data_IF_048215285756
#
_entry.id   IF_048215285756
#
_cell.length_a   1.000
_cell.length_b   1.000
_cell.length_c   1.000
_cell.angle_alpha   90.00
_cell.angle_beta   90.00
_cell.angle_gamma   90.00
#
_symmetry.space_group_name_H-M   'P 1'
#
loop_
_entity.id
_entity.type
_entity.pdbx_description
1 polymer ?
#
# COMPACT_ATOMS: atom_id res chain seq x y z
N UNK A 1 -17.19 14.35 -0.48
CA UNK A 1 -16.17 14.15 -2.15
C UNK A 1 -14.98 13.00 -2.20
N UNK A 2 -14.22 12.62 -1.16
CA UNK A 2 -12.77 11.86 -1.42
C UNK A 2 -13.47 10.61 -0.67
N UNK A 3 -13.99 10.60 -0.08
CA UNK A 3 -14.16 9.04 0.85
C UNK A 3 -15.47 8.54 -0.29
N UNK A 4 -16.04 9.47 -0.93
CA UNK A 4 -17.47 8.70 -1.86
C UNK A 4 -16.72 8.62 -3.13
N UNK A 5 -15.59 8.91 -4.04
CA UNK A 5 -14.92 8.48 -4.78
C UNK A 5 -14.03 7.17 -4.45
N UNK A 6 -13.63 7.00 -3.03
CA UNK A 6 -13.05 5.70 -2.80
C UNK A 6 -13.84 4.51 -2.76
N UNK A 7 -14.84 4.79 -1.91
CA UNK A 7 -15.95 3.58 -1.79
C UNK A 7 -16.43 3.28 -3.53
N UNK A 8 -16.82 4.67 -4.21
CA UNK A 8 -17.09 3.86 -5.23
C UNK A 8 -15.93 3.36 -6.07
N UNK A 9 -14.92 3.56 -6.20
CA UNK A 9 -13.49 2.76 -6.42
C UNK A 9 -13.15 1.65 -5.92
N UNK A 10 -13.43 0.75 -4.79
CA UNK A 10 -13.75 -0.04 -4.12
C UNK A 10 -15.15 -1.08 -3.85
N UNK A 11 -16.08 -0.40 -4.63
CA UNK A 11 -17.41 -1.22 -4.70
C UNK A 11 -17.40 -2.12 -5.70
N UNK A 12 -16.80 -1.89 -7.07
CA UNK A 12 -16.57 -3.00 -7.85
C UNK A 12 -15.75 -4.31 -7.85
N UNK A 13 -14.63 -3.72 -6.74
CA UNK A 13 -13.64 -5.29 -6.90
C UNK A 13 -13.78 -5.16 -4.95
N UNK A 14 -14.66 -6.76 -4.85
CA UNK A 14 -14.70 -7.48 -3.50
C UNK A 14 -13.37 -7.55 -3.20
N UNK A 15 -11.92 -8.04 -4.02
CA UNK A 15 -10.72 -8.84 -3.36
C UNK A 15 -9.66 -7.57 -4.46
N UNK A 16 -8.65 -7.46 -3.55
CA UNK A 16 -7.78 -6.98 -4.04
C UNK A 16 -6.15 -7.74 -3.52
N UNK A 17 -5.21 -7.33 -4.20
CA UNK A 17 -3.46 -8.12 -3.81
C UNK A 17 -3.25 -7.04 -2.85
N UNK A 18 -2.93 -7.58 -1.62
CA UNK A 18 -1.98 -6.81 -1.03
C UNK A 18 -0.41 -7.43 -1.40
N UNK A 19 0.44 -6.40 -0.61
CA UNK A 19 2.07 -6.19 -1.10
C UNK A 19 2.07 -5.96 0.66
N UNK A 20 3.27 -6.88 1.13
CA UNK A 20 3.65 -6.26 2.77
C UNK A 20 5.13 -6.91 2.67
N UNK A 21 5.65 -6.34 3.47
CA UNK A 21 6.80 -7.16 4.49
C UNK A 21 6.69 -7.38 5.82
N UNK A 22 6.33 -9.00 6.04
CA UNK A 22 5.96 -9.74 6.98
C UNK A 22 7.26 -10.61 7.70
N UNK A 23 6.61 -10.96 9.08
CA UNK A 23 7.63 -12.01 9.40
C UNK A 23 6.51 -13.23 9.36
N UNK A 24 7.40 -14.55 9.14
CA UNK A 24 6.72 -15.70 9.27
C UNK A 24 6.48 -15.89 10.31
N UNK A 25 7.50 -15.85 11.72
CA UNK A 25 7.22 -15.65 12.94
C UNK A 25 7.08 -14.73 13.68
N UNK A 26 6.12 -14.16 14.87
CA UNK A 26 6.23 -13.02 15.66
C UNK A 26 7.59 -12.79 16.79
N UNK A 27 8.33 -14.21 16.52
CA UNK A 27 9.74 -14.43 17.54
C UNK A 27 10.82 -14.49 17.01
N UNK A 28 10.56 -14.38 15.19
CA UNK A 28 11.86 -13.82 14.46
C UNK A 28 11.84 -12.51 13.95
N UNK A 29 12.49 -11.76 15.05
CA UNK A 29 12.34 -10.10 15.00
C UNK A 29 13.16 -9.30 13.88
N UNK A 30 13.98 -10.82 13.05
CA UNK A 30 15.19 -9.74 12.22
C UNK A 30 14.67 -10.50 10.80
N UNK A 31 13.73 -11.46 10.90
CA UNK A 31 13.57 -12.45 9.16
C UNK A 31 12.17 -11.91 8.89
N UNK A 32 12.55 -11.12 8.07
CA UNK A 32 11.40 -10.16 7.45
C UNK A 32 11.60 -10.76 5.97
N UNK A 33 9.95 -11.24 5.52
CA UNK A 33 9.98 -11.50 3.99
C UNK A 33 9.01 -10.85 3.28
N UNK A 34 9.17 -10.83 1.50
CA UNK A 34 7.60 -10.16 1.14
C UNK A 34 6.91 -11.09 0.97
N UNK A 35 6.11 -10.26 0.94
CA UNK A 35 4.20 -11.52 1.17
C UNK A 35 3.31 -10.69 0.90
N UNK A 36 2.41 -11.66 -0.46
CA UNK A 36 1.35 -11.48 -1.44
C UNK A 36 0.55 -12.62 -1.14
N UNK A 37 -0.82 -11.40 -1.07
CA UNK A 37 -2.03 -12.34 -0.96
C UNK A 37 -3.31 -11.71 -1.51
N UNK A 38 -4.26 -12.48 -1.76
CA UNK A 38 -5.31 -12.01 -2.39
C UNK A 38 -5.82 -11.46 -0.70
N UNK A 39 -6.50 -10.22 -1.01
CA UNK A 39 -7.16 -9.26 0.12
C UNK A 39 -8.53 -8.93 -0.44
N UNK A 40 -9.31 -8.72 0.52
CA UNK A 40 -10.38 -7.62 0.93
C UNK A 40 -10.60 -6.75 2.07
N UNK A 41 -10.36 -5.73 1.73
CA UNK A 41 -10.10 -4.35 2.97
C UNK A 41 -11.84 -4.65 3.64
N UNK A 42 -12.54 -4.71 3.08
CA UNK A 42 -14.13 -4.88 3.83
C UNK A 42 -14.61 -5.26 4.63
N UNK A 43 -13.75 -6.83 4.82
CA UNK A 43 -14.12 -7.93 5.48
C UNK A 43 -12.92 -8.40 6.43
N UNK A 44 -11.68 -7.43 5.86
CA UNK A 44 -10.76 -7.50 6.92
C UNK A 44 -10.65 -6.95 8.38
N UNK A 45 -10.96 -7.42 9.68
CA UNK A 45 -11.00 -6.71 10.84
C UNK A 45 -9.60 -5.84 11.19
N UNK A 46 -8.53 -5.97 10.57
CA UNK A 46 -7.53 -5.15 10.83
C UNK A 46 -7.50 -3.99 10.11
N UNK A 47 -8.19 -4.06 8.83
CA UNK A 47 -8.03 -2.78 8.37
C UNK A 47 -8.74 -1.28 8.84
N UNK A 48 -7.90 -0.49 9.09
CA UNK A 48 -8.93 1.14 9.52
C UNK A 48 -8.82 1.79 8.52
N UNK A 49 -7.99 2.18 7.69
CA UNK A 49 -7.56 2.85 6.62
C UNK A 49 -6.98 2.55 5.06
N UNK A 50 -8.30 3.17 4.21
CA UNK A 50 -7.49 3.29 2.86
C UNK A 50 -7.13 4.41 1.82
N UNK A 51 -5.73 4.61 1.63
CA UNK A 51 -5.88 5.50 0.69
C UNK A 51 -4.98 5.27 -0.93
N UNK A 52 -5.58 6.03 -1.96
CA UNK A 52 -5.45 5.95 -2.59
C UNK A 52 -3.65 6.56 -2.92
N UNK A 53 -2.99 5.37 -3.33
CA UNK A 53 -1.58 6.13 -3.33
C UNK A 53 -1.24 6.92 -4.69
N UNK A 54 -2.00 6.19 -5.92
CA UNK A 54 -1.33 6.65 -7.13
C UNK A 54 -2.29 5.87 -8.13
N UNK A 55 -1.81 5.70 -9.82
CA UNK A 55 -2.71 5.71 -10.67
C UNK A 55 -1.73 4.82 -11.25
N UNK A 56 -1.69 3.37 -12.14
CA UNK A 56 -1.25 2.86 -13.32
C UNK A 56 -1.57 3.54 -13.99
N UNK A 57 -0.34 4.34 -15.47
CA UNK A 57 -0.19 5.11 -16.41
C UNK A 57 -0.63 4.19 -17.24
N UNK A 58 -0.30 3.04 -18.25
CA UNK A 58 0.18 2.61 -18.65
C UNK A 58 -1.00 1.03 -18.82
N UNK A 59 -1.99 1.72 -18.22
CA UNK A 59 -2.77 0.17 -17.63
C UNK A 59 -3.39 -0.32 -19.33
N UNK A 60 -3.29 -1.52 -19.39
CA UNK A 60 -3.69 -2.29 -20.92
C UNK A 60 -4.72 -3.13 -20.14
N UNK A 61 -6.33 -2.66 -20.67
CA UNK A 61 -7.51 -3.04 -19.75
C UNK A 61 -7.76 -4.63 -20.28
N UNK A 62 -6.79 -4.75 -21.22
CA UNK A 62 -7.08 -6.21 -21.56
C UNK A 62 -6.30 -7.11 -21.01
N UNK A 63 -5.31 -6.63 -20.53
CA UNK A 63 -4.19 -7.68 -19.27
C UNK A 63 -4.14 -6.77 -18.19
N UNK A 64 -5.03 -6.88 -17.11
CA UNK A 64 -4.55 -6.68 -15.54
C UNK A 64 -3.56 -6.90 -14.79
N UNK A 65 -3.47 -8.33 -14.99
CA UNK A 65 -1.83 -8.89 -14.63
C UNK A 65 -1.02 -8.28 -14.69
N UNK A 66 -0.67 -7.85 -16.14
CA UNK A 66 0.38 -7.32 -16.05
C UNK A 66 0.93 -6.00 -15.46
N UNK A 67 0.01 -5.27 -14.62
CA UNK A 67 0.07 -4.53 -13.71
C UNK A 67 -0.05 -5.00 -12.60
N UNK A 68 -0.49 -5.85 -11.92
CA UNK A 68 -0.11 -6.51 -10.60
C UNK A 68 1.26 -6.88 -10.99
N UNK A 69 1.56 -7.67 -11.54
CA UNK A 69 2.61 -8.64 -12.10
C UNK A 69 3.67 -7.67 -11.60
N UNK A 70 4.01 -6.58 -12.50
CA UNK A 70 5.17 -5.45 -12.54
C UNK A 70 5.32 -4.69 -10.88
N UNK A 71 3.91 -4.60 -10.23
CA UNK A 71 3.98 -4.46 -8.81
C UNK A 71 4.73 -5.19 -8.34
N UNK A 72 4.38 -6.82 -8.58
CA UNK A 72 4.66 -7.29 -7.30
C UNK A 72 6.60 -7.80 -8.07
N UNK A 73 7.06 -7.67 -9.08
CA UNK A 73 8.33 -7.57 -9.54
C UNK A 73 8.78 -6.47 -9.01
N UNK A 74 8.37 -5.46 -9.01
CA UNK A 74 9.24 -3.82 -8.26
C UNK A 74 9.22 -3.85 -7.06
N UNK A 75 8.05 -4.85 -6.19
CA UNK A 75 7.92 -4.13 -4.78
C UNK A 75 8.91 -5.48 -4.02
N UNK A 76 8.79 -6.88 -5.07
CA UNK A 76 9.54 -7.91 -4.27
C UNK A 76 11.42 -7.77 -4.27
N UNK A 77 11.79 -6.73 -5.40
CA UNK A 77 12.87 -6.86 -5.51
C UNK A 77 13.66 -5.44 -4.31
N UNK A 78 12.39 -5.40 -3.48
CA UNK A 78 12.87 -4.45 -1.94
C UNK A 78 13.87 -5.24 -1.04
N UNK A 79 14.88 -5.22 -0.64
CA UNK A 79 15.78 -5.12 -0.24
C UNK A 79 14.86 -5.26 1.58
N UNK A 80 15.06 -6.20 2.12
CA UNK A 80 15.04 -6.65 3.70
C UNK A 80 15.62 -5.66 4.67
N UNK A 81 16.30 -4.53 4.18
CA UNK A 81 17.40 -3.86 5.18
C UNK A 81 16.81 -2.38 5.09
N UNK A 82 17.10 -1.68 6.02
CA UNK A 82 16.82 -0.12 5.98
C UNK A 82 17.71 0.82 4.98
N UNK A 83 16.88 1.09 4.24
CA UNK A 83 17.19 1.85 2.99
C UNK A 83 18.02 3.20 3.43
N UNK A 84 18.87 3.76 2.80
CA UNK A 84 20.24 4.97 3.04
C UNK A 84 19.67 5.82 3.87
N UNK A 85 18.39 6.50 3.13
CA UNK A 85 17.68 7.64 3.53
C UNK A 85 17.24 7.42 5.02
N UNK A 86 16.79 6.24 4.71
CA UNK A 86 15.82 5.67 6.41
C UNK A 86 17.23 5.38 7.85
N UNK A 87 18.03 5.50 7.26
CA UNK A 87 19.19 4.93 8.46
C UNK A 87 19.52 6.49 9.22
N UNK A 88 19.26 6.19 10.56
CA UNK A 88 19.06 7.06 11.67
C UNK A 88 17.82 7.68 11.99
N UNK A 89 17.28 7.54 10.80
CA UNK A 89 15.61 7.74 11.10
C UNK A 89 14.96 6.70 12.21
N UNK A 90 14.78 5.78 11.61
CA UNK A 90 14.50 4.39 11.83
C UNK A 90 15.69 3.25 12.52
N UNK A 91 15.32 2.86 13.59
CA UNK A 91 16.46 2.00 14.59
C UNK A 91 16.46 0.60 14.34
N UNK A 92 15.54 0.23 12.90
CA UNK A 92 14.99 -1.18 12.82
C UNK A 92 14.40 -0.87 11.83
N UNK A 93 14.68 -2.69 10.78
CA UNK A 93 13.52 -2.57 9.63
C UNK A 93 12.55 -2.63 10.47
N UNK A 94 11.27 -2.34 9.53
CA UNK A 94 10.28 -2.58 9.87
C UNK A 94 9.29 -2.99 8.46
N UNK A 95 7.67 -3.04 8.51
CA UNK A 95 7.07 -3.03 7.35
C UNK A 95 6.94 -1.35 6.97
N UNK A 96 6.86 -0.40 7.90
CA UNK A 96 6.72 0.74 7.81
C UNK A 96 7.87 1.43 6.67
N UNK A 97 8.88 0.76 7.27
CA UNK A 97 10.34 1.21 6.82
C UNK A 97 10.48 0.57 5.33
N UNK A 98 9.89 -0.59 4.81
CA UNK A 98 9.79 -1.19 3.46
C UNK A 98 8.64 -0.82 2.45
N UNK A 99 7.39 0.17 3.57
CA UNK A 99 6.61 0.61 2.58
C UNK A 99 6.64 2.01 2.20
N UNK A 100 7.73 2.70 3.19
CA UNK A 100 8.21 3.64 2.42
C UNK A 100 9.11 3.68 1.54
N UNK A 101 9.70 2.99 0.70
CA UNK A 101 10.34 2.58 -0.14
C UNK A 101 9.57 2.07 -1.27
N UNK A 102 8.82 1.49 -1.08
CA UNK A 102 7.88 0.88 -2.03
C UNK A 102 7.37 1.88 -2.61
N UNK A 103 6.59 2.74 -1.58
CA UNK A 103 6.17 4.20 -2.60
C UNK A 103 7.26 4.95 -3.46
N UNK A 104 8.57 5.02 -2.63
CA UNK A 104 9.58 5.48 -3.40
C UNK A 104 10.02 4.86 -4.42
N UNK A 105 9.95 3.51 -4.63
CA UNK A 105 10.07 2.55 -5.44
C UNK A 105 8.86 2.93 -6.82
N UNK A 106 7.97 3.00 -6.73
CA UNK A 106 6.90 2.77 -7.57
C UNK A 106 6.40 4.49 -8.13
N UNK A 107 7.17 5.60 -7.43
CA UNK A 107 7.03 6.54 -7.85
C UNK A 107 8.30 7.08 -8.69
N UNK A 108 9.46 5.90 -8.70
CA UNK A 108 10.59 6.33 -9.69
C UNK A 108 9.85 5.38 -10.86
N UNK A 109 9.14 4.35 -10.83
CA UNK A 109 8.24 3.42 -11.88
C UNK A 109 8.01 4.33 -12.73
N UNK A 110 8.05 4.48 -14.16
CA UNK A 110 7.56 5.66 -14.86
C UNK A 110 5.86 4.61 -15.25
N UNK A 111 5.43 3.28 -15.20
CA UNK A 111 4.42 3.14 -14.96
C UNK A 111 3.32 3.31 -13.87
N UNK A 112 3.70 3.93 -12.40
CA UNK A 112 3.18 4.48 -11.85
C UNK A 112 3.12 6.13 -11.62
N UNK A 113 1.96 6.40 -11.61
CA UNK A 113 1.66 7.93 -10.94
C UNK A 113 0.81 7.98 -10.06
N UNK A 114 2.15 8.81 -9.04
CA UNK A 114 1.89 8.45 -7.56
C UNK A 114 1.06 10.86 -7.31
N UNK A 115 0.10 10.21 -6.54
CA UNK A 115 -0.98 11.43 -5.59
C UNK A 115 0.03 12.52 -5.32
N UNK A 116 0.66 11.88 -4.27
CA UNK A 116 1.54 12.68 -3.36
C UNK A 116 3.06 11.98 -3.03
N UNK A 117 4.17 12.48 -2.65
CA UNK A 117 5.34 11.96 -2.32
C UNK A 117 5.45 11.21 -1.21
N UNK A 118 5.89 10.33 -1.34
CA UNK A 118 6.27 8.75 -0.15
C UNK A 118 6.17 9.99 1.23
N UNK A 119 7.19 10.29 1.49
CA UNK A 119 6.94 10.68 2.61
C UNK A 119 5.39 11.65 3.28
N UNK A 120 5.03 12.41 2.67
CA UNK A 120 4.11 13.07 2.85
C UNK A 120 2.39 12.01 3.20
N UNK A 121 2.90 10.59 1.72
CA UNK A 121 1.52 10.10 2.25
C UNK A 121 1.63 8.83 3.31
N UNK A 122 3.43 8.83 3.66
CA UNK A 122 3.39 8.47 5.19
C UNK A 122 2.92 8.56 6.31
N UNK A 123 3.08 10.28 6.34
CA UNK A 123 2.43 11.19 7.35
C UNK A 123 0.80 11.35 7.62
N UNK A 124 0.54 11.88 5.82
CA UNK A 124 -1.07 12.20 6.25
C UNK A 124 -2.02 10.16 6.72
N UNK A 125 -1.12 8.93 6.32
CA UNK A 125 -2.05 7.83 7.08
C UNK A 125 -1.71 7.76 8.30
N UNK A 126 -0.35 8.10 9.09
CA UNK A 126 0.21 8.28 10.42
C UNK A 126 -1.13 8.77 11.13
N UNK A 127 -1.22 10.42 10.60
CA UNK A 127 -2.07 10.85 10.96
C UNK A 127 -3.51 10.11 11.05
N UNK A 128 -3.88 9.40 10.29
CA UNK A 128 -5.50 9.39 10.12
C UNK A 128 -5.52 7.82 11.07
N UNK A 129 -4.44 7.23 11.04
CA UNK A 129 -4.14 6.32 11.92
C UNK A 129 -4.43 6.63 13.61
N UNK A 130 -3.53 7.42 13.51
CA UNK A 130 -3.93 8.20 14.85
C UNK A 130 -5.49 8.65 15.40
N UNK A 131 -5.90 9.72 14.26
CA UNK A 131 -7.18 9.83 14.75
C UNK A 131 -8.38 9.07 14.79
N UNK A 132 -8.66 8.06 14.27
CA UNK A 132 -8.83 6.50 14.67
C UNK A 132 -8.54 6.04 16.08
N UNK A 133 -7.54 5.76 16.17
CA UNK A 133 -7.49 5.04 17.59
C UNK A 133 -7.94 5.47 18.94
N UNK A 134 -7.72 6.83 18.72
CA UNK A 134 -8.24 7.98 19.66
C UNK A 134 -10.10 8.36 19.71
N UNK A 135 -10.47 8.33 18.49
CA UNK A 135 -12.00 7.99 18.27
C UNK A 135 -12.46 6.68 18.53
N UNK A 136 -11.57 5.14 19.28
CA UNK A 136 -11.94 4.12 19.24
C UNK A 136 -11.06 3.63 20.25
N UNK A 137 -11.19 4.08 21.38
CA UNK A 137 -9.61 3.64 22.44
C UNK A 137 -10.24 2.23 22.55
N UNK A 138 -9.02 1.28 22.48
CA UNK A 138 -9.49 -0.22 23.16
C UNK A 138 -9.12 -1.25 21.71
N UNK A 139 -8.66 -0.53 20.54
CA UNK A 139 -8.14 -1.14 19.30
C UNK A 139 -6.69 -0.98 19.01
N UNK A 140 -5.62 -2.36 19.44
CA UNK A 140 -4.66 -1.73 18.89
C UNK A 140 -3.86 -2.19 17.51
N UNK A 141 -3.81 -1.55 16.86
CA UNK A 141 -3.78 -1.33 15.51
C UNK A 141 -2.56 -1.28 14.25
N UNK A 142 -1.93 -2.04 13.70
CA UNK A 142 -1.09 -1.71 12.52
C UNK A 142 -1.89 -1.02 11.08
N UNK A 143 -1.19 0.08 10.38
CA UNK A 143 -1.93 0.26 9.43
C UNK A 143 -1.87 -0.84 8.21
N UNK A 144 -2.59 -0.95 7.58
CA UNK A 144 -2.64 -1.90 6.10
C UNK A 144 -2.61 -0.90 4.85
N UNK A 145 -2.36 -1.22 4.15
CA UNK A 145 -1.97 -0.24 2.80
C UNK A 145 -1.76 -1.14 1.84
N UNK A 146 -3.09 -0.91 1.13
CA UNK A 146 -2.98 -0.94 -0.84
C UNK A 146 -4.10 -0.36 -1.65
N UNK A 147 -4.55 0.18 -2.29
CA UNK A 147 -4.56 -0.28 -3.92
C UNK A 147 -4.80 1.04 -4.94
N UNK A 148 -3.51 0.60 -6.05
CA UNK A 148 -3.81 1.44 -7.25
C UNK A 148 -4.51 0.83 -8.33
N UNK A 149 -5.48 1.83 -8.35
CA UNK A 149 -6.01 1.55 -9.63
C UNK A 149 -5.68 1.91 -11.12
N UNK A 150 -5.94 1.09 -12.37
CA UNK A 150 -6.01 1.50 -13.68
C UNK A 150 -7.44 1.97 -13.99
N UNK A 151 -7.38 2.97 -15.00
CA UNK A 151 -8.23 3.95 -15.71
C UNK A 151 -9.30 2.89 -16.19
N UNK A 152 -10.54 3.50 -15.29
CA UNK A 152 -11.94 2.87 -16.21
C UNK A 152 -11.66 3.54 -17.42
N UNK A 153 -11.33 2.82 -18.59
CA UNK A 153 -12.14 3.75 -19.88
C UNK A 153 -13.64 2.96 -19.85
N UNK A 154 -14.34 4.21 -19.20
CA UNK A 154 -15.38 4.09 -19.52
C UNK A 154 -15.58 5.91 -20.15
N UNK A 155 -16.43 5.97 -21.49
CA UNK A 155 -16.32 7.67 -22.13
C UNK A 155 -16.76 7.42 -23.09
N UNK A 156 -17.32 6.09 -24.13
CA UNK A 156 -18.09 6.77 -25.11
C UNK A 156 -19.60 5.78 -25.07
N UNK A 157 -20.08 6.34 -24.64
CA UNK A 157 -21.85 6.30 -25.11
C UNK A 157 -22.74 7.35 -24.23
#
# INVERSE_FOLDING_TARGET
>A
MAADSLRAACQDTEKGIIFHASRPNENEIDKWQFYTSEWNPFTSQSCLTLALIGRVVDFEPENPSHSVDAMRECLQAIPMTIPPQDVGREPMFTCRVWFREALRRLTAHDAFSMIMGPDEMMESLRNRTIAIQYMNPGKQVLPVFLQLRPRSAYGTT
#
